data_IF_888639232072
#
_entry.id   IF_888639232072
#
_cell.length_a   1.000
_cell.length_b   1.000
_cell.length_c   1.000
_cell.angle_alpha   90.00
_cell.angle_beta   90.00
_cell.angle_gamma   90.00
#
_symmetry.space_group_name_H-M   'P 1'
#
loop_
_entity.id
_entity.type
_entity.pdbx_description
1 polymer ?
#
# COMPACT_ATOMS: atom_id res chain seq x y z
N UNK A 1 14.92 15.68 -5.50
CA UNK A 1 13.94 14.62 -4.80
C UNK A 1 13.03 15.74 -3.98
N UNK A 2 11.47 15.98 -4.15
CA UNK A 2 10.88 16.78 -2.99
C UNK A 2 10.47 15.48 -1.91
N UNK A 3 10.42 15.36 -0.79
CA UNK A 3 10.78 14.43 0.10
C UNK A 3 8.94 15.18 0.84
N UNK A 4 8.43 14.36 1.13
CA UNK A 4 7.63 14.23 1.90
C UNK A 4 7.63 14.72 3.03
N UNK A 5 6.44 15.70 3.51
CA UNK A 5 6.41 15.77 5.17
C UNK A 5 6.43 14.56 6.10
N UNK A 6 6.96 14.84 7.26
CA UNK A 6 6.62 13.74 8.53
C UNK A 6 4.75 13.47 8.54
N UNK A 7 4.12 14.51 8.55
CA UNK A 7 2.18 14.61 8.57
C UNK A 7 1.89 13.72 7.41
N UNK A 8 2.23 13.86 6.00
CA UNK A 8 2.05 13.40 4.96
C UNK A 8 2.13 11.72 4.73
N UNK A 9 3.58 11.34 5.15
CA UNK A 9 3.82 10.30 5.39
C UNK A 9 3.07 9.33 7.30
N UNK A 10 2.67 10.51 7.70
CA UNK A 10 1.88 9.69 8.52
C UNK A 10 0.25 9.44 8.37
N UNK A 11 -0.21 9.90 7.46
CA UNK A 11 -1.41 10.11 6.47
C UNK A 11 -1.45 8.66 5.84
N UNK A 12 -0.33 8.58 5.36
CA UNK A 12 -0.52 7.54 4.06
C UNK A 12 0.05 6.20 5.09
N UNK A 13 0.90 6.21 6.04
CA UNK A 13 0.65 5.08 7.36
C UNK A 13 -0.53 4.42 7.22
N UNK A 14 -1.26 5.41 8.38
CA UNK A 14 -2.63 4.87 8.42
C UNK A 14 -3.60 4.52 7.60
N UNK A 15 -3.70 4.73 6.17
CA UNK A 15 -4.47 4.96 5.39
C UNK A 15 -4.08 3.51 4.71
N UNK A 16 -2.65 3.03 4.80
CA UNK A 16 -2.13 1.80 4.76
C UNK A 16 -2.78 0.25 5.65
N UNK A 17 -2.57 0.79 6.81
CA UNK A 17 -3.22 0.57 8.09
C UNK A 17 -4.16 -0.03 8.18
N UNK A 18 -5.30 1.19 7.19
CA UNK A 18 -6.83 0.65 7.57
C UNK A 18 -6.95 -0.30 6.27
N UNK A 19 -6.10 -0.17 4.87
CA UNK A 19 -6.56 -0.87 4.03
C UNK A 19 -6.25 -2.65 4.70
N UNK A 20 -5.06 -2.53 5.54
CA UNK A 20 -5.05 -4.09 6.14
C UNK A 20 -5.88 -4.65 6.55
N UNK A 21 -6.75 -3.42 7.63
CA UNK A 21 -7.51 -3.73 8.66
C UNK A 21 -8.98 -4.48 7.62
N UNK A 22 -9.44 -3.43 6.30
CA UNK A 22 -10.75 -4.59 6.22
C UNK A 22 -10.90 -5.79 5.42
N UNK A 23 -9.16 -6.72 5.39
CA UNK A 23 -9.32 -7.99 4.79
C UNK A 23 -9.62 -8.58 3.78
N UNK A 24 -9.39 -7.27 2.75
CA UNK A 24 -10.36 -7.92 1.19
C UNK A 24 -9.58 -8.84 1.30
N UNK A 25 -10.09 -9.92 -0.08
CA UNK A 25 -9.69 -11.05 -0.52
C UNK A 25 -8.77 -10.73 -1.53
N UNK A 26 -7.73 -11.18 -2.15
CA UNK A 26 -6.45 -10.93 -2.83
C UNK A 26 -7.06 -10.22 -4.31
N UNK A 27 -8.11 -10.72 -4.98
CA UNK A 27 -8.66 -10.36 -6.10
C UNK A 27 -9.47 -8.96 -5.52
N UNK A 28 -9.74 -8.59 -4.50
CA UNK A 28 -10.31 -7.44 -4.27
C UNK A 28 -9.61 -6.72 -3.92
N UNK A 29 -8.48 -6.76 -3.19
CA UNK A 29 -6.87 -5.88 -2.51
C UNK A 29 -6.44 -5.25 -3.62
N UNK A 30 -6.13 -6.19 -5.02
CA UNK A 30 -5.16 -5.71 -6.26
C UNK A 30 -6.33 -5.11 -6.91
N UNK A 31 -7.52 -5.17 -6.86
CA UNK A 31 -8.56 -4.45 -8.21
C UNK A 31 -8.36 -2.73 -7.49
N UNK A 32 -8.70 -3.04 -6.15
CA UNK A 32 -8.24 -2.04 -5.30
C UNK A 32 -7.32 -1.13 -5.28
N UNK A 33 -6.25 -1.59 -4.95
CA UNK A 33 -5.02 -1.13 -5.11
C UNK A 33 -4.76 -0.41 -7.07
N UNK A 34 -4.82 -1.01 -7.53
CA UNK A 34 -4.72 -1.05 -8.95
C UNK A 34 -5.46 0.10 -10.06
N UNK A 35 -6.69 -0.13 -10.02
CA UNK A 35 -7.92 0.62 -10.23
C UNK A 35 -8.51 1.68 -9.73
N UNK A 36 -9.20 1.64 -8.24
CA UNK A 36 -9.46 2.40 -7.72
C UNK A 36 -8.34 3.18 -7.32
N UNK A 37 -7.56 2.80 -6.47
CA UNK A 37 -5.98 3.66 -6.31
C UNK A 37 -5.46 4.31 -7.48
N UNK A 38 -5.26 3.89 -8.44
CA UNK A 38 -4.45 3.95 -9.34
C UNK A 38 -2.90 3.69 -9.59
N UNK A 39 -2.73 2.85 -8.46
CA UNK A 39 -1.33 2.33 -8.55
C UNK A 39 -0.85 1.80 -10.04
N UNK A 40 0.36 2.42 -10.53
CA UNK A 40 1.00 2.27 -12.22
C UNK A 40 1.63 1.13 -11.47
N UNK A 41 2.45 0.48 -10.66
CA UNK A 41 3.25 -0.30 -10.14
C UNK A 41 2.63 -1.55 -9.64
N UNK A 42 2.89 -2.90 -11.17
CA UNK A 42 2.09 -4.07 -10.62
C UNK A 42 2.66 -5.06 -9.67
N UNK A 43 2.49 -5.09 -8.49
CA UNK A 43 2.99 -5.88 -7.46
C UNK A 43 2.76 -7.30 -7.49
N UNK A 44 1.89 -7.59 -8.00
CA UNK A 44 1.75 -8.93 -8.34
C UNK A 44 2.96 -9.91 -8.78
N UNK A 45 4.03 -8.90 -10.13
CA UNK A 45 5.30 -9.66 -10.37
C UNK A 45 6.20 -9.61 -9.29
N UNK A 46 6.15 -9.14 -8.27
CA UNK A 46 7.97 -8.99 -7.36
C UNK A 46 6.91 -8.96 -5.97
N UNK A 47 5.93 -9.71 -5.74
CA UNK A 47 5.35 -10.08 -4.47
C UNK A 47 4.28 -11.18 -4.25
N UNK A 48 3.88 -12.14 -3.49
CA UNK A 48 3.43 -13.19 -2.91
C UNK A 48 1.84 -12.92 -3.16
N UNK A 49 1.71 -11.13 -2.25
CA UNK A 49 0.31 -11.34 -2.37
C UNK A 49 0.60 -9.06 -2.13
N UNK A 50 -0.69 -9.10 -2.04
CA UNK A 50 -0.75 -7.52 -1.93
C UNK A 50 -0.44 -6.95 -0.60
N UNK A 51 -1.13 -7.99 0.60
CA UNK A 51 -1.12 -7.84 1.86
C UNK A 51 0.75 -7.74 1.99
N UNK A 52 1.58 -8.61 1.50
CA UNK A 52 2.63 -8.35 1.61
C UNK A 52 3.47 -7.62 1.06
N UNK A 53 3.17 -6.85 0.08
CA UNK A 53 3.60 -6.02 -0.43
C UNK A 53 3.17 -4.41 0.29
N UNK A 54 2.08 -4.07 1.03
CA UNK A 54 1.51 -2.98 1.85
C UNK A 54 2.60 -2.60 2.77
N UNK A 55 2.44 -4.28 3.73
CA UNK A 55 3.58 -4.30 4.65
C UNK A 55 4.98 -4.35 5.01
N UNK A 56 5.48 -4.18 3.37
CA UNK A 56 6.81 -4.06 3.04
C UNK A 56 6.90 -2.35 2.69
N UNK A 57 5.43 -1.71 2.07
CA UNK A 57 5.41 -0.12 1.94
C UNK A 57 5.54 0.51 3.25
N UNK A 58 4.46 -0.30 4.64
CA UNK A 58 4.78 -0.03 6.02
C UNK A 58 6.15 0.41 6.40
N UNK A 59 6.74 -0.76 6.01
CA UNK A 59 8.35 -0.91 6.56
C UNK A 59 9.21 0.56 6.45
N UNK A 60 9.25 0.44 4.66
CA UNK A 60 10.06 2.01 4.24
C UNK A 60 9.69 2.79 4.50
N UNK A 61 8.22 3.16 5.02
CA UNK A 61 7.55 4.30 5.74
C UNK A 61 8.00 4.74 6.72
N UNK A 62 8.52 4.21 7.65
CA UNK A 62 8.40 3.83 8.93
C UNK A 62 10.09 4.14 9.67
N UNK A 63 10.80 4.10 8.18
CA UNK A 63 12.52 3.88 8.08
C UNK A 63 12.98 5.80 8.35
#
# INVERSE_FOLDING_TARGET
MQQSTPVEVSLVIADVERILLMRLSEDDLQRFILQELGSYYYFPNEWVSGEVWLRHVLDILRE
#
